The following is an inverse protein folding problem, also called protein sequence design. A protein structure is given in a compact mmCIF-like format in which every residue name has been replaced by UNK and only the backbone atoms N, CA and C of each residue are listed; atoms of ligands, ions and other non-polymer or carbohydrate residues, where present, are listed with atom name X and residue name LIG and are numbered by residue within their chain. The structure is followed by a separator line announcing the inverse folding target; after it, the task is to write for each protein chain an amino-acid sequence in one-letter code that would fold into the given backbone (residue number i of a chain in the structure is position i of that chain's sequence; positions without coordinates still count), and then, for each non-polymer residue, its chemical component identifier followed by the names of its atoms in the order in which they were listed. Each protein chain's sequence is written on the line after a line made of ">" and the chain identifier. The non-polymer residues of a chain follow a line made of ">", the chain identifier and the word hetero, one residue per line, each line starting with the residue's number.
data_IF_962415265517
#
_entry.id   IF_962415265517
#
_cell.length_a   1.000
_cell.length_b   1.000
_cell.length_c   1.000
_cell.angle_alpha   90.00
_cell.angle_beta   90.00
_cell.angle_gamma   90.00
#
_symmetry.space_group_name_H-M   'P 1'
#
loop_
_entity.id
_entity.type
_entity.pdbx_description
1 polymer ?
#
# COMPACT_ATOMS: atom_id res chain seq x y z
N UNK A 1 -16.75 -39.47 -4.00
CA UNK A 1 -15.36 -38.61 -4.13
C UNK A 1 -14.92 -37.86 -5.36
N UNK A 2 -15.68 -38.48 -6.71
CA UNK A 2 -15.64 -37.10 -7.85
C UNK A 2 -16.41 -36.10 -7.11
N UNK A 3 -17.43 -36.07 -6.76
CA UNK A 3 -18.35 -34.96 -6.89
C UNK A 3 -17.62 -33.96 -5.75
N UNK A 4 -17.14 -34.39 -4.69
CA UNK A 4 -15.81 -33.51 -3.65
C UNK A 4 -15.07 -32.98 -3.83
N UNK A 5 -14.08 -34.11 -5.49
CA UNK A 5 -12.83 -33.44 -6.14
C UNK A 5 -13.34 -32.30 -7.07
N UNK A 6 -14.52 -31.97 -7.38
CA UNK A 6 -14.52 -30.94 -8.52
C UNK A 6 -15.10 -29.67 -7.96
N UNK A 7 -15.49 -30.18 -6.73
CA UNK A 7 -16.32 -28.58 -5.78
C UNK A 7 -15.25 -27.96 -4.96
N UNK A 8 -14.10 -29.07 -4.86
CA UNK A 8 -12.05 -28.51 -4.34
C UNK A 8 -11.60 -28.02 -5.37
N UNK A 9 -11.87 -28.18 -6.50
CA UNK A 9 -11.68 -27.78 -7.97
C UNK A 9 -11.82 -26.37 -8.31
N UNK A 10 -12.97 -26.11 -8.11
CA UNK A 10 -14.23 -25.10 -8.23
C UNK A 10 -13.14 -23.60 -7.54
N UNK A 11 -13.55 -23.99 -6.30
CA UNK A 11 -12.83 -23.49 -5.11
C UNK A 11 -11.57 -22.58 -5.17
N UNK A 12 -10.83 -23.70 -5.46
CA UNK A 12 -9.18 -23.89 -5.64
C UNK A 12 -8.92 -22.35 -6.83
N UNK A 13 -9.58 -22.44 -8.07
CA UNK A 13 -9.83 -21.96 -9.52
C UNK A 13 -10.48 -20.37 -8.75
N UNK A 14 -11.29 -20.22 -7.99
CA UNK A 14 -11.99 -18.63 -7.61
C UNK A 14 -11.15 -18.12 -6.22
N UNK A 15 -10.33 -19.44 -5.91
CA UNK A 15 -9.12 -18.39 -5.21
C UNK A 15 -7.83 -17.69 -6.26
N UNK A 16 -7.43 -18.74 -7.25
CA UNK A 16 -6.85 -18.22 -8.32
C UNK A 16 -6.93 -17.09 -8.80
N UNK A 17 -8.37 -16.59 -9.04
CA UNK A 17 -8.95 -15.61 -9.62
C UNK A 17 -8.55 -14.29 -9.09
N UNK A 18 -9.01 -14.46 -7.88
CA UNK A 18 -8.43 -13.67 -6.68
C UNK A 18 -6.81 -13.16 -6.37
N UNK A 19 -6.28 -14.17 -6.31
CA UNK A 19 -5.14 -14.04 -6.51
C UNK A 19 -4.19 -13.15 -7.68
N UNK A 20 -4.61 -13.77 -8.89
CA UNK A 20 -4.72 -13.20 -9.76
C UNK A 20 -5.21 -11.50 -10.37
N UNK A 21 -5.71 -11.30 -9.35
CA UNK A 21 -6.78 -9.76 -9.36
C UNK A 21 -5.94 -9.00 -8.74
N UNK A 22 -5.19 -9.84 -7.32
CA UNK A 22 -4.18 -9.11 -6.49
C UNK A 22 -3.04 -8.39 -7.68
N UNK A 23 -2.77 -9.58 -7.84
CA UNK A 23 -1.45 -9.41 -9.25
C UNK A 23 -1.68 -8.34 -9.94
N UNK A 24 -2.77 -8.19 -10.72
CA UNK A 24 -3.20 -7.26 -11.81
C UNK A 24 -3.01 -6.10 -10.64
N UNK A 25 -3.26 -5.88 -9.72
CA UNK A 25 -3.41 -4.58 -8.83
C UNK A 25 -2.16 -4.13 -8.36
N UNK A 26 -1.58 -5.44 -7.60
CA UNK A 26 -0.15 -5.00 -6.95
C UNK A 26 0.62 -5.92 -7.15
N UNK A 27 1.70 -6.53 -8.27
CA UNK A 27 2.22 -7.60 -8.48
C UNK A 27 3.06 -8.70 -7.81
N UNK A 28 3.98 -7.74 -6.97
CA UNK A 28 4.62 -8.39 -6.02
C UNK A 28 3.65 -8.28 -5.38
N UNK A 29 2.69 -8.00 -4.36
CA UNK A 29 1.61 -9.34 -3.33
C UNK A 29 1.13 -10.18 -4.11
N UNK A 30 0.86 -10.12 -5.56
CA UNK A 30 0.23 -11.25 -5.85
C UNK A 30 1.03 -12.13 -6.03
N UNK A 31 2.48 -12.06 -6.72
CA UNK A 31 3.34 -12.99 -6.57
C UNK A 31 4.05 -13.25 -5.00
N UNK A 32 3.70 -12.63 -3.78
CA UNK A 32 4.18 -13.81 -2.65
C UNK A 32 3.02 -13.85 -2.31
N UNK A 33 1.75 -13.69 -1.57
CA UNK A 33 0.65 -14.57 -1.57
C UNK A 33 0.27 -15.56 -2.40
N UNK A 34 0.36 -15.23 -3.51
CA UNK A 34 -0.21 -16.51 -4.65
C UNK A 34 0.49 -17.20 -4.33
N UNK A 35 1.87 -17.53 -4.75
CA UNK A 35 3.08 -18.13 -5.00
C UNK A 35 3.03 -19.21 -3.44
N UNK A 36 3.34 -18.46 -2.06
CA UNK A 36 2.70 -18.85 -0.90
C UNK A 36 1.50 -20.11 -0.75
N UNK A 37 0.20 -19.55 -1.35
CA UNK A 37 -0.95 -20.39 -1.76
C UNK A 37 -0.84 -21.30 -2.45
N UNK A 38 -0.20 -21.39 -3.43
CA UNK A 38 0.09 -22.34 -4.48
C UNK A 38 0.98 -23.20 -4.03
N UNK A 39 2.12 -23.03 -3.18
CA UNK A 39 3.11 -23.73 -2.53
C UNK A 39 2.54 -24.97 -1.49
N UNK A 40 1.42 -23.98 -0.73
CA UNK A 40 0.53 -24.53 0.56
C UNK A 40 -0.46 -25.84 -0.27
N UNK A 41 -1.38 -25.27 -1.94
CA UNK A 41 -2.27 -26.08 -2.21
C UNK A 41 -0.77 -27.62 -2.71
N UNK A 42 -0.03 -27.47 -3.29
CA UNK A 42 0.96 -28.81 -3.71
C UNK A 42 1.23 -29.68 -2.56
N UNK A 43 1.98 -28.74 -1.68
CA UNK A 43 2.32 -29.68 -0.17
C UNK A 43 1.30 -30.32 0.76
N UNK A 44 0.10 -29.58 0.50
CA UNK A 44 -0.30 -29.82 1.55
C UNK A 44 -0.96 -31.10 1.81
N UNK A 45 -1.77 -31.78 2.72
CA UNK A 45 -2.04 -33.29 2.93
C UNK A 45 -3.03 -33.52 1.99
N UNK A 46 -3.68 -33.01 1.44
CA UNK A 46 -4.74 -33.09 -0.14
C UNK A 46 -4.06 -32.26 -0.90
N UNK A 47 -2.69 -31.93 -0.82
CA UNK A 47 -2.51 -31.44 -2.46
C UNK A 47 -2.13 -32.30 -3.75
N UNK A 48 -2.01 -32.08 -5.37
CA UNK A 48 -2.56 -32.76 -6.04
C UNK A 48 -2.08 -31.62 -7.33
N UNK A 49 -1.50 -32.08 -8.47
CA UNK A 49 -1.16 -31.32 -9.27
C UNK A 49 -2.46 -30.84 -9.99
N UNK A 50 -3.32 -31.82 -9.62
CA UNK A 50 -4.55 -31.48 -10.59
C UNK A 50 -5.44 -29.92 -9.71
N UNK A 51 -5.37 -30.01 -8.46
CA UNK A 51 -5.44 -28.86 -7.80
C UNK A 51 -4.68 -27.53 -7.56
N UNK A 52 -3.65 -27.76 -7.94
CA UNK A 52 -2.62 -26.96 -7.89
C UNK A 52 -2.56 -26.25 -9.79
N UNK A 53 -3.08 -27.22 -10.40
CA UNK A 53 -3.59 -26.50 -12.09
C UNK A 53 -4.77 -25.16 -11.88
N UNK A 54 -5.36 -26.06 -11.33
CA UNK A 54 -6.87 -25.22 -11.52
C UNK A 54 -6.63 -24.43 -10.73
N UNK A 55 -5.98 -23.87 -9.18
CA UNK A 55 -5.29 -22.58 -8.89
C UNK A 55 -4.66 -21.45 -9.65
N UNK A 56 -3.47 -22.46 -10.44
CA UNK A 56 -3.16 -21.71 -11.05
C UNK A 56 -3.57 -21.22 -12.33
N UNK A 57 -4.69 -21.83 -12.69
CA UNK A 57 -5.44 -21.32 -14.02
C UNK A 57 -6.00 -20.10 -13.71
N UNK A 58 -6.98 -20.43 -12.24
CA UNK A 58 -7.19 -18.93 -12.26
C UNK A 58 -6.68 -17.38 -11.72
N UNK A 59 -5.47 -17.86 -11.43
CA UNK A 59 -4.26 -16.84 -11.21
C UNK A 59 -3.83 -15.96 -12.73
N UNK A 60 -3.83 -17.50 -13.64
CA UNK A 60 -2.92 -16.54 -14.60
C UNK A 60 -4.63 -15.76 -15.46
N UNK A 61 -6.20 -16.63 -15.16
CA UNK A 61 -6.84 -15.53 -15.99
C UNK A 61 -7.02 -14.37 -15.74
N UNK A 62 -6.84 -13.88 -14.56
CA UNK A 62 -6.85 -12.61 -13.96
C UNK A 62 -5.95 -11.79 -14.31
N UNK A 63 -4.49 -12.32 -13.86
CA UNK A 63 -3.17 -12.12 -13.70
C UNK A 63 -2.32 -11.60 -15.25
N UNK A 64 -3.09 -12.48 -16.27
CA UNK A 64 -2.32 -12.07 -17.74
C UNK A 64 -3.44 -10.51 -18.10
N UNK A 65 -4.13 -10.27 -17.42
CA UNK A 65 -4.71 -8.63 -17.65
C UNK A 65 -3.87 -7.42 -17.25
N UNK A 66 -2.50 -8.51 -16.51
CA UNK A 66 -1.58 -7.10 -16.55
C UNK A 66 -0.40 -6.88 -18.05
N UNK A 67 -0.65 -7.90 -18.73
CA UNK A 67 0.56 -7.97 -19.64
C UNK A 67 -0.34 -7.36 -20.91
N UNK A 68 -1.78 -7.47 -20.96
CA UNK A 68 -2.46 -6.60 -21.71
C UNK A 68 -2.51 -5.07 -21.19
N UNK A 69 -3.09 -4.79 -20.26
CA UNK A 69 -2.95 -3.46 -19.82
C UNK A 69 -1.79 -2.83 -20.13
N UNK A 70 -0.19 -3.45 -20.05
CA UNK A 70 1.47 -3.23 -19.58
C UNK A 70 1.46 -2.94 -21.42
N UNK A 71 1.12 -4.02 -21.99
CA UNK A 71 1.14 -3.65 -23.61
C UNK A 71 0.81 -2.38 -24.08
N UNK A 72 -0.66 -2.18 -23.70
CA UNK A 72 -1.59 -1.14 -23.92
C UNK A 72 -0.77 -0.11 -23.65
N UNK A 73 -0.08 0.37 -22.38
CA UNK A 73 0.09 1.71 -21.97
C UNK A 73 1.96 2.24 -22.60
N UNK A 74 2.43 0.99 -22.59
CA UNK A 74 4.02 0.85 -23.09
C UNK A 74 4.36 0.19 -24.18
N UNK A 75 3.47 -0.56 -25.00
CA UNK A 75 4.38 -0.85 -26.36
C UNK A 75 4.74 -2.51 -25.87
N UNK A 76 4.97 -2.87 -24.59
CA UNK A 76 5.29 -4.34 -24.45
C UNK A 76 4.43 -4.82 -22.67
N UNK A 77 4.34 -5.73 -23.36
CA UNK A 77 3.70 -6.68 -21.90
C UNK A 77 4.30 -6.69 -20.70
N UNK A 78 5.65 -7.10 -20.58
CA UNK A 78 6.34 -6.79 -19.65
C UNK A 78 7.05 -5.59 -18.77
N UNK A 79 6.48 -4.85 -19.44
CA UNK A 79 7.29 -2.81 -18.88
C UNK A 79 6.12 -2.36 -18.20
N UNK A 80 6.36 -1.89 -17.00
CA UNK A 80 5.36 -1.93 -16.28
C UNK A 80 5.08 -0.19 -16.47
N UNK A 81 4.16 0.35 -16.78
CA UNK A 81 3.61 1.57 -16.59
C UNK A 81 4.77 2.33 -16.35
N UNK A 82 4.28 2.46 -14.72
CA UNK A 82 5.09 2.89 -13.94
C UNK A 82 6.68 2.81 -13.57
N UNK A 83 6.98 1.72 -14.06
CA UNK A 83 8.45 1.72 -14.62
C UNK A 83 9.13 2.52 -15.40
N UNK A 84 8.14 2.92 -16.39
CA UNK A 84 8.57 3.97 -17.58
C UNK A 84 8.20 4.67 -17.65
N UNK A 85 7.23 5.12 -16.73
CA UNK A 85 6.85 6.45 -16.41
C UNK A 85 8.78 7.07 -15.65
N UNK A 86 8.94 6.48 -14.16
CA UNK A 86 9.88 7.08 -13.49
C UNK A 86 11.54 6.68 -14.37
N UNK A 87 11.55 5.25 -15.49
CA UNK A 87 12.78 5.63 -16.37
C UNK A 87 12.76 6.79 -17.65
N UNK A 88 11.70 7.26 -17.49
CA UNK A 88 11.52 8.68 -18.44
C UNK A 88 12.52 10.09 -17.39
N UNK A 89 11.72 9.76 -16.12
CA UNK A 89 11.97 11.16 -15.10
C UNK A 89 12.54 11.01 -14.41
N UNK A 90 13.65 9.69 -14.01
CA UNK A 90 14.63 9.65 -13.06
C UNK A 90 15.74 9.27 -13.90
N UNK A 91 16.08 8.04 -13.80
CA UNK A 91 17.13 7.00 -14.71
C UNK A 91 16.63 6.35 -15.02
N UNK A 92 17.26 5.47 -16.44
CA UNK A 92 16.56 4.03 -16.42
C UNK A 92 17.26 2.84 -15.31
N UNK A 93 15.72 1.92 -14.98
CA UNK A 93 15.70 1.00 -13.82
C UNK A 93 15.72 1.81 -12.21
N UNK A 94 15.73 3.07 -11.95
CA UNK A 94 15.53 3.54 -10.90
C UNK A 94 14.47 3.05 -10.22
N UNK A 95 13.51 2.48 -10.74
CA UNK A 95 12.50 1.35 -9.52
C UNK A 95 12.43 -0.19 -9.87
N UNK A 96 14.23 -0.69 -9.78
CA UNK A 96 14.17 -1.89 -10.06
C UNK A 96 14.22 -2.35 -8.74
N UNK A 97 13.64 -3.36 -8.24
CA UNK A 97 13.81 -4.13 -7.35
C UNK A 97 14.84 -5.16 -6.93
N UNK A 98 15.65 -4.72 -5.79
CA UNK A 98 16.87 -5.35 -5.43
C UNK A 98 17.99 -3.76 -4.74
N UNK A 99 19.13 -4.73 -4.57
CA UNK A 99 20.22 -3.34 -4.74
C UNK A 99 21.13 -2.97 -5.87
N UNK A 100 21.43 -1.98 -5.44
CA UNK A 100 22.23 -0.68 -6.44
C UNK A 100 22.36 0.44 -6.47
N UNK A 101 23.37 1.08 -6.58
CA UNK A 101 23.82 3.07 -6.58
C UNK A 101 22.92 3.20 -6.84
N UNK A 102 22.16 3.10 -8.29
CA UNK A 102 21.31 3.65 -9.22
C UNK A 102 19.69 4.11 -8.60
N UNK A 103 19.36 2.72 -8.20
CA UNK A 103 17.83 2.06 -7.36
C UNK A 103 17.60 3.49 -6.49
N UNK A 104 16.16 3.47 -7.02
CA UNK A 104 16.03 4.72 -6.15
C UNK A 104 15.95 5.97 -6.84
N UNK A 105 15.22 7.32 -6.28
CA UNK A 105 15.02 9.13 -6.72
C UNK A 105 16.47 9.48 -6.70
N UNK A 106 16.89 10.38 -7.70
CA UNK A 106 17.81 10.65 -7.90
C UNK A 106 18.31 11.69 -6.72
N UNK A 107 19.64 11.54 -5.93
CA UNK A 107 19.82 12.12 -4.78
C UNK A 107 19.03 11.30 -3.76
N UNK A 108 18.88 11.86 -2.41
CA UNK A 108 18.22 11.61 -1.10
C UNK A 108 16.53 11.73 -1.57
N UNK A 109 15.79 10.94 -0.77
CA UNK A 109 14.31 10.90 -0.85
C UNK A 109 13.90 10.94 1.18
N UNK A 110 14.16 12.33 1.51
CA UNK A 110 13.42 12.48 3.01
C UNK A 110 14.32 12.33 3.78
N UNK A 111 14.51 11.95 5.39
CA UNK A 111 15.33 11.98 6.24
C UNK A 111 15.60 10.31 6.55
N UNK A 112 15.15 9.18 5.56
CA UNK A 112 15.03 8.07 5.95
C UNK A 112 16.07 7.29 4.90
N UNK A 113 16.01 7.75 3.94
CA UNK A 113 17.16 7.91 2.52
C UNK A 113 18.17 8.46 2.86
N UNK A 114 19.66 7.97 3.63
CA UNK A 114 20.38 8.27 3.99
C UNK A 114 21.60 8.38 2.99
N UNK A 115 21.44 7.18 1.77
CA UNK A 115 22.27 7.26 0.98
C UNK A 115 22.14 7.22 -0.20
N UNK A 116 22.44 7.94 -1.46
CA UNK A 116 22.10 7.06 -2.52
C UNK A 116 22.17 5.88 -3.37
N UNK A 117 21.34 5.72 -3.83
CA UNK A 117 20.63 3.98 -4.17
C UNK A 117 19.87 2.86 -3.31
N UNK A 118 20.01 2.14 -3.18
CA UNK A 118 19.62 1.25 -2.13
C UNK A 118 20.21 -0.05 -2.11
N UNK A 119 20.63 -0.28 -0.86
CA UNK A 119 21.56 -1.11 -0.53
C UNK A 119 21.01 -1.65 0.77
N UNK A 120 21.50 -3.07 1.37
CA UNK A 120 21.17 -4.00 2.76
C UNK A 120 21.47 -3.34 3.89
N UNK A 121 22.09 -2.36 3.95
CA UNK A 121 22.39 -1.42 5.17
C UNK A 121 20.82 -0.49 5.21
N UNK A 122 20.79 0.37 4.48
CA UNK A 122 19.11 0.62 4.17
C UNK A 122 18.18 0.26 3.90
N UNK A 123 18.13 -0.87 3.47
CA UNK A 123 17.11 -1.91 3.79
C UNK A 123 16.92 -2.33 5.36
N UNK A 124 17.56 -2.97 6.15
CA UNK A 124 18.22 -2.98 7.50
C UNK A 124 17.02 -1.99 8.46
N UNK A 125 17.88 -0.36 8.16
CA UNK A 125 17.56 0.17 8.71
C UNK A 125 15.99 0.63 8.58
N UNK A 126 15.46 0.68 7.37
CA UNK A 126 14.16 0.34 6.99
C UNK A 126 13.31 -0.43 7.50
N UNK A 127 13.64 -1.23 7.08
CA UNK A 127 12.95 -2.66 8.19
C UNK A 127 12.72 -2.00 9.82
N UNK A 128 13.86 -1.70 10.08
CA UNK A 128 13.50 -1.59 12.11
C UNK A 128 12.51 -0.29 12.15
N UNK A 129 13.02 0.37 11.20
CA UNK A 129 11.75 2.04 11.22
C UNK A 129 9.93 1.45 10.72
N UNK A 130 9.64 0.29 10.04
CA UNK A 130 8.97 0.30 9.65
C UNK A 130 8.45 -0.73 10.62
N UNK A 131 9.31 -1.25 11.28
CA UNK A 131 8.79 -2.27 13.04
C UNK A 131 8.31 -1.17 13.63
N UNK A 132 9.17 -0.98 13.83
CA UNK A 132 8.88 0.54 15.05
C UNK A 132 7.64 0.98 14.89
N UNK A 133 7.15 1.62 13.48
CA UNK A 133 5.81 1.93 12.90
C UNK A 133 4.70 1.24 13.44
N UNK A 134 4.73 -0.43 13.10
CA UNK A 134 4.13 -1.38 13.49
C UNK A 134 3.75 -1.54 14.92
N UNK A 135 4.65 -0.59 16.10
CA UNK A 135 4.47 -1.00 17.68
C UNK A 135 3.19 0.49 17.62
N UNK A 136 3.48 1.39 17.17
CA UNK A 136 2.26 1.83 16.95
C UNK A 136 0.93 1.96 16.56
N UNK A 137 0.88 1.68 14.56
CA UNK A 137 -0.19 1.63 13.67
C UNK A 137 -0.88 0.25 13.95
N UNK A 138 -0.24 -0.98 14.66
CA UNK A 138 -1.04 -2.32 13.96
C UNK A 138 -2.15 -2.29 14.37
N UNK A 139 -2.21 -2.30 16.21
CA UNK A 139 -3.78 -2.21 16.85
C UNK A 139 -4.09 -1.28 17.03
N UNK A 140 -3.52 -0.03 16.69
CA UNK A 140 -4.21 1.30 16.85
C UNK A 140 -3.40 1.52 18.41
N UNK A 141 -2.70 1.17 19.51
CA UNK A 141 -2.61 1.60 20.67
C UNK A 141 -1.79 2.34 21.28
N UNK A 142 -1.10 2.74 20.15
CA UNK A 142 -0.04 4.17 20.03
C UNK A 142 1.18 3.39 20.27
N UNK A 143 1.24 2.36 21.27
CA UNK A 143 2.33 1.43 21.78
C UNK A 143 2.18 -0.22 22.35
N UNK A 144 3.22 -0.40 21.94
CA UNK A 144 3.03 -2.14 22.47
C UNK A 144 2.19 -3.08 21.35
N UNK A 145 1.57 -2.51 20.74
CA UNK A 145 0.91 -3.38 19.32
C UNK A 145 1.22 -4.50 19.07
N UNK A 146 2.87 -4.54 19.18
CA UNK A 146 3.34 -5.85 19.12
C UNK A 146 4.00 -6.89 19.83
N UNK A 147 3.14 -6.30 21.58
CA UNK A 147 3.17 -7.24 22.63
C UNK A 147 2.66 -8.65 22.61
N UNK A 148 1.21 -8.66 22.08
CA UNK A 148 0.70 -10.01 21.44
C UNK A 148 1.76 -11.16 20.77
N UNK A 149 2.08 -10.29 20.03
CA UNK A 149 3.17 -11.07 18.85
C UNK A 149 4.30 -11.60 19.70
N UNK A 150 4.91 -10.77 20.80
CA UNK A 150 6.02 -11.25 21.29
C UNK A 150 5.65 -12.45 22.58
N UNK A 151 4.11 -12.29 23.28
CA UNK A 151 3.43 -13.56 23.93
C UNK A 151 3.56 -14.83 23.27
N UNK A 152 3.19 -14.39 22.21
CA UNK A 152 2.91 -15.82 21.30
C UNK A 152 4.39 -16.34 21.04
N UNK A 153 5.67 -15.84 20.77
CA UNK A 153 6.74 -16.36 20.47
C UNK A 153 6.95 -17.09 21.69
N UNK A 154 6.57 -16.36 22.99
CA UNK A 154 7.85 -16.74 24.20
C UNK A 154 6.56 -17.88 25.02
N UNK A 155 5.49 -17.61 24.77
CA UNK A 155 4.28 -18.36 25.56
C UNK A 155 3.70 -19.59 25.04
N UNK A 156 3.30 -19.39 23.69
CA UNK A 156 2.15 -20.16 22.82
C UNK A 156 2.68 -21.66 23.07
N UNK A 157 2.32 -22.35 23.40
CA UNK A 157 2.21 -23.66 23.53
C UNK A 157 1.69 -24.40 22.68
N UNK A 158 2.47 -25.70 21.79
CA UNK A 158 1.43 -26.20 20.72
C UNK A 158 1.34 -25.40 19.51
N UNK A 159 2.56 -25.23 19.23
CA UNK A 159 2.03 -23.79 18.27
C UNK A 159 1.92 -25.17 16.87
N UNK A 160 0.74 -24.77 15.75
CA UNK A 160 0.26 -25.35 14.85
C UNK A 160 0.93 -25.30 13.39
N UNK A 161 0.21 -25.80 12.68
CA UNK A 161 1.37 -25.72 11.01
C UNK A 161 0.59 -24.60 10.98
N UNK A 162 -0.55 -24.11 10.96
CA UNK A 162 -1.07 -22.72 10.77
C UNK A 162 -0.46 -21.42 11.17
N UNK A 163 -0.24 -22.06 12.50
CA UNK A 163 1.00 -21.10 13.15
C UNK A 163 1.83 -20.24 12.46
N UNK A 164 2.36 -21.37 12.18
CA UNK A 164 4.23 -21.07 11.37
C UNK A 164 3.66 -20.59 10.25
N UNK A 165 2.39 -20.87 9.27
CA UNK A 165 2.39 -20.53 7.92
C UNK A 165 2.09 -19.19 7.76
N UNK A 166 1.28 -18.30 9.03
CA UNK A 166 1.35 -16.94 9.17
C UNK A 166 2.79 -16.36 9.68
N UNK A 167 3.57 -16.91 10.41
CA UNK A 167 4.49 -16.36 10.50
C UNK A 167 5.32 -16.29 9.09
N UNK A 168 5.37 -17.56 8.47
CA UNK A 168 6.02 -17.42 7.22
C UNK A 168 5.39 -16.43 6.03
N UNK A 169 4.50 -16.16 6.08
CA UNK A 169 3.62 -15.19 4.97
C UNK A 169 4.13 -14.00 5.73
N UNK A 170 4.53 -13.40 6.74
CA UNK A 170 4.36 -11.62 7.44
C UNK A 170 5.67 -12.21 6.82
N UNK A 171 6.27 -13.00 7.22
CA UNK A 171 8.35 -12.98 7.40
C UNK A 171 8.65 -12.73 5.81
N UNK A 172 8.03 -13.75 5.11
CA UNK A 172 8.42 -13.39 3.69
C UNK A 172 7.86 -12.05 3.12
N UNK A 173 6.87 -11.64 3.61
CA UNK A 173 6.27 -10.08 3.24
C UNK A 173 7.43 -8.88 3.21
N UNK A 174 7.77 -9.05 4.31
CA UNK A 174 8.75 -8.17 5.32
C UNK A 174 10.11 -8.40 4.64
N UNK A 175 10.50 -9.38 4.28
CA UNK A 175 11.80 -10.18 3.98
C UNK A 175 11.89 -9.59 2.08
N UNK A 176 10.64 -9.83 1.41
CA UNK A 176 10.95 -9.05 0.07
C UNK A 176 10.80 -7.88 0.08
N UNK A 177 9.87 -7.18 0.76
CA UNK A 177 9.74 -5.38 0.49
C UNK A 177 10.93 -4.99 1.28
N UNK A 178 12.08 -5.89 1.97
CA UNK A 178 13.47 -5.45 2.31
C UNK A 178 14.13 -5.10 0.78
N UNK A 179 13.95 -5.66 -0.02
CA UNK A 179 14.44 -5.53 -1.51
C UNK A 179 13.95 -4.18 -2.02
N UNK A 180 12.78 -3.80 -1.90
CA UNK A 180 12.38 -2.67 -2.93
C UNK A 180 12.79 -1.28 -2.00
N UNK A 181 13.31 -0.07 -2.81
CA UNK A 181 13.69 1.04 -2.34
C UNK A 181 13.02 2.04 -1.24
N UNK A 182 11.52 2.05 -2.02
CA UNK A 182 10.53 2.87 -0.79
C UNK A 182 9.71 2.40 -0.05
N UNK A 183 10.59 2.63 1.05
CA UNK A 183 9.91 2.25 2.68
C UNK A 183 8.84 2.98 3.25
N UNK A 184 8.54 4.07 3.02
CA UNK A 184 7.29 5.35 3.46
C UNK A 184 6.70 4.73 4.71
N UNK A 185 7.77 4.84 5.92
CA UNK A 185 7.67 4.59 6.81
C UNK A 185 6.60 5.48 7.99
N UNK A 186 7.27 6.95 7.19
CA UNK A 186 6.49 8.20 7.99
C UNK A 186 5.37 8.39 8.24
N UNK A 187 4.89 7.91 6.60
CA UNK A 187 3.86 8.90 6.66
C UNK A 187 2.58 8.00 6.85
N UNK A 188 2.30 7.18 5.89
CA UNK A 188 1.09 5.72 5.93
C UNK A 188 1.79 4.83 7.15
N UNK A 189 2.66 4.92 7.68
CA UNK A 189 3.13 3.68 8.14
C UNK A 189 3.33 2.67 7.09
N UNK A 190 3.37 1.12 7.78
CA UNK A 190 4.17 0.06 6.73
C UNK A 190 3.14 -0.38 6.11
N UNK A 191 2.77 0.28 4.92
CA UNK A 191 1.44 0.26 3.91
C UNK A 191 1.65 -0.93 2.76
N UNK A 192 3.26 -0.88 2.64
CA UNK A 192 3.98 -2.04 1.76
C UNK A 192 3.76 -3.76 2.66
N UNK A 193 3.91 -3.79 3.75
CA UNK A 193 3.73 -4.64 4.75
C UNK A 193 1.92 -4.86 5.15
N UNK A 194 1.47 -3.80 4.34
CA UNK A 194 -0.74 -4.42 4.95
C UNK A 194 -1.24 -6.27 4.59
N UNK A 195 0.03 -6.74 3.20
CA UNK A 195 -0.39 -8.38 3.26
C UNK A 195 0.03 -8.73 4.46
N UNK A 196 1.09 -8.44 5.14
CA UNK A 196 1.17 -9.09 6.65
C UNK A 196 0.23 -8.47 7.45
N UNK A 197 -1.11 -7.88 7.54
CA UNK A 197 -2.00 -7.71 8.75
C UNK A 197 -2.58 -8.65 9.35
N UNK A 198 -2.87 -9.64 8.14
CA UNK A 198 -4.39 -10.78 8.50
C UNK A 198 -3.16 -11.47 9.52
N UNK A 199 -2.17 -12.04 9.03
CA UNK A 199 -1.01 -12.73 10.09
C UNK A 199 -0.61 -12.16 11.19
N UNK A 200 -0.01 -11.08 11.45
CA UNK A 200 0.23 -10.56 12.63
C UNK A 200 -1.34 -10.17 13.20
N UNK A 201 -2.50 -10.20 13.14
CA UNK A 201 -3.45 -10.25 13.91
C UNK A 201 -4.28 -11.87 14.26
N UNK A 202 -3.64 -12.13 13.64
CA UNK A 202 -4.09 -14.04 13.45
C UNK A 202 -3.21 -14.15 14.89
N UNK A 203 -1.57 -13.54 14.75
CA UNK A 203 -0.29 -14.27 15.36
C UNK A 203 -0.76 -13.58 17.03
N UNK A 204 -1.63 -12.45 17.00
CA UNK A 204 -1.52 -11.27 18.32
C UNK A 204 -2.97 -11.92 19.16
N UNK A 205 -4.17 -12.24 18.54
CA UNK A 205 -5.16 -13.36 19.19
C UNK A 205 -4.38 -14.52 19.56
N UNK A 206 -3.85 -15.44 18.68
CA UNK A 206 -2.34 -16.54 19.19
C UNK A 206 -2.39 -16.25 20.83
N UNK A 207 -1.37 -14.98 20.55
CA UNK A 207 -0.50 -14.54 21.45
C UNK A 207 -1.81 -13.94 22.87
N UNK A 208 -2.75 -13.80 22.57
CA UNK A 208 -3.42 -13.36 23.71
C UNK A 208 -3.94 -14.69 24.28
N UNK A 209 -4.34 -15.54 23.58
CA UNK A 209 -4.66 -17.16 24.14
C UNK A 209 -3.55 -17.55 24.88
N UNK A 210 -2.11 -17.34 24.45
CA UNK A 210 -1.01 -17.85 25.08
C UNK A 210 -0.62 -16.96 26.48
N UNK A 211 -1.10 -15.64 26.33
CA UNK A 211 -0.84 -14.98 27.43
C UNK A 211 -2.16 -15.34 28.93
N UNK A 212 -3.33 -15.64 28.20
CA UNK A 212 -4.52 -16.45 29.39
C UNK A 212 -3.66 -17.19 30.16
N UNK A 213 -4.09 -18.44 29.26
CA UNK A 213 -2.83 -19.42 29.65
C UNK A 213 -1.51 -19.78 30.35
N UNK A 214 -0.96 -18.53 30.78
CA UNK A 214 0.60 -18.42 31.72
C UNK A 214 -0.03 -18.10 32.90
N UNK A 215 -1.10 -17.46 32.89
CA UNK A 215 -1.65 -17.10 34.53
C UNK A 215 -2.94 -17.85 34.72
N UNK A 216 -2.90 -18.70 36.14
CA UNK A 216 -4.02 -19.05 37.09
C UNK A 216 -5.10 -18.35 36.80
N UNK A 217 -6.35 -19.25 36.30
CA UNK A 217 -7.68 -18.65 36.33
C UNK A 217 -8.27 -17.91 37.72
N UNK A 218 -7.65 -18.35 38.52
CA UNK A 218 -8.20 -18.18 40.43
C UNK A 218 -7.95 -16.50 40.27
N UNK A 219 -6.55 -16.09 40.21
CA UNK A 219 -6.74 -14.92 41.13
C UNK A 219 -6.91 -13.37 40.53
N UNK A 220 -7.80 -12.98 39.58
CA UNK A 220 -8.17 -11.79 38.98
C UNK A 220 -7.54 -12.01 37.71
N UNK A 221 -6.71 -12.44 37.47
CA UNK A 221 -5.34 -12.10 36.54
C UNK A 221 -6.27 -11.88 35.37
N UNK A 222 -6.75 -13.06 34.69
CA UNK A 222 -7.52 -13.19 33.34
C UNK A 222 -8.05 -11.77 33.33
N UNK A 223 -9.03 -11.24 34.47
CA UNK A 223 -9.89 -10.25 34.24
C UNK A 223 -9.34 -8.56 34.43
N UNK A 224 -8.33 -9.03 35.01
CA UNK A 224 -6.97 -7.70 34.11
C UNK A 224 -6.41 -8.25 32.94
N UNK A 225 -6.03 -8.88 32.57
CA UNK A 225 -5.15 -9.32 30.97
C UNK A 225 -6.47 -8.92 30.01
N UNK A 226 -8.05 -9.37 30.46
CA UNK A 226 -9.12 -9.16 29.47
C UNK A 226 -9.44 -7.35 29.32
N UNK A 227 -9.02 -6.71 30.42
CA UNK A 227 -9.76 -5.69 31.07
C UNK A 227 -8.57 -4.47 30.44
N UNK A 228 -7.12 -4.41 30.64
CA UNK A 228 -5.75 -4.33 29.72
C UNK A 228 -6.53 -3.79 27.93
N UNK A 229 -6.55 -5.59 27.61
CA UNK A 229 -7.11 -5.15 26.23
C UNK A 229 -8.07 -4.80 25.62
N UNK A 230 -9.56 -4.50 26.56
CA UNK A 230 -10.62 -4.14 26.55
C UNK A 230 -10.08 -2.34 26.39
N UNK A 231 -9.48 -1.77 26.95
CA UNK A 231 -9.01 -0.65 27.53
C UNK A 231 -7.95 -0.20 26.23
N UNK A 232 -7.35 -1.07 25.71
CA UNK A 232 -6.32 -0.20 25.17
C UNK A 232 -6.83 -0.90 23.59
N UNK A 233 -7.81 -1.09 23.25
CA UNK A 233 -8.78 -1.38 21.84
C UNK A 233 -9.84 0.06 21.73
N UNK A 234 -10.26 0.31 23.48
CA UNK A 234 -11.07 1.66 23.40
C UNK A 234 -10.18 3.28 23.33
N UNK A 235 -9.38 3.16 24.07
CA UNK A 235 -8.53 3.94 23.59
C UNK A 235 -7.57 4.21 22.25
N UNK A 236 -7.14 2.69 21.33
CA UNK A 236 -7.44 2.81 20.01
C UNK A 236 -8.13 3.58 19.00
N UNK A 237 -9.92 3.42 19.63
CA UNK A 237 -10.67 3.84 18.84
C UNK A 237 -11.07 5.47 19.12
N UNK A 238 -11.06 5.29 20.67
CA UNK A 238 -11.47 6.96 20.84
C UNK A 238 -10.68 7.88 20.91
N UNK A 239 -9.19 7.77 20.73
CA UNK A 239 -8.15 8.65 20.83
C UNK A 239 -7.50 8.62 20.14
N UNK A 240 -7.14 7.21 19.71
CA UNK A 240 -5.36 7.21 18.74
C UNK A 240 -6.29 7.31 17.73
N UNK A 241 -6.98 6.51 17.04
CA UNK A 241 -7.61 6.98 15.57
C UNK A 241 -7.99 8.36 14.97
N UNK A 242 -8.91 8.59 15.97
CA UNK A 242 -9.31 10.61 15.56
C UNK A 242 -7.97 11.39 15.92
N UNK A 243 -7.27 11.18 16.81
CA UNK A 243 -6.00 11.99 16.83
C UNK A 243 -5.07 11.76 15.50
N UNK A 244 -5.33 10.62 15.34
CA UNK A 244 -4.19 10.54 14.38
C UNK A 244 -4.63 10.93 12.83
N UNK A 245 -6.18 10.30 12.22
CA UNK A 245 -7.14 11.40 11.22
C UNK A 245 -6.84 12.70 11.14
N UNK A 246 -7.48 13.65 12.86
CA UNK A 246 -7.12 14.75 12.61
C UNK A 246 -5.92 15.35 12.46
N UNK A 247 -4.50 14.93 12.86
CA UNK A 247 -3.45 15.40 12.99
C UNK A 247 -2.48 14.90 11.78
N UNK A 248 -2.57 13.80 11.42
CA UNK A 248 -1.56 13.05 10.25
C UNK A 248 -2.12 12.68 8.97
N UNK A 249 -3.43 12.85 8.84
CA UNK A 249 -4.12 12.31 7.44
C UNK A 249 -5.38 13.18 7.18
N UNK A 250 -5.61 14.74 8.23
CA UNK A 250 -5.91 15.49 7.45
C UNK A 250 -5.01 16.77 6.46
N UNK A 251 -5.12 16.90 5.11
CA UNK A 251 -4.40 17.66 4.41
C UNK A 251 -3.66 16.62 4.15
N UNK A 252 -3.51 15.55 4.46
CA UNK A 252 -1.90 15.25 4.21
C UNK A 252 -1.31 14.99 2.77
N UNK A 253 -0.17 15.04 2.87
CA UNK A 253 0.89 15.10 1.63
C UNK A 253 0.43 16.32 0.82
N UNK A 254 0.20 17.56 1.53
CA UNK A 254 -0.53 18.94 1.11
C UNK A 254 -2.18 18.68 0.23
N UNK A 255 -2.81 17.62 0.04
CA UNK A 255 -4.10 17.71 -0.28
C UNK A 255 -5.11 18.53 0.21
N UNK A 256 -5.20 19.52 -0.48
CA UNK A 256 -6.29 20.71 0.26
C UNK A 256 -7.59 20.81 -0.98
N UNK A 257 -8.57 20.46 0.30
CA UNK A 257 -9.96 20.96 -0.64
C UNK A 257 -10.22 21.84 -1.59
N UNK A 258 -9.41 22.69 -1.41
CA UNK A 258 -9.16 24.28 -2.79
C UNK A 258 -9.75 24.36 -3.55
N UNK A 259 -8.72 23.32 -4.63
CA UNK A 259 -9.38 22.99 -5.81
C UNK A 259 -10.74 22.39 -5.84
N UNK A 260 -10.90 21.84 -5.10
CA UNK A 260 -12.50 20.67 -5.24
C UNK A 260 -13.40 21.65 -5.02
N UNK A 261 -13.39 22.62 -4.06
CA UNK A 261 -14.45 23.72 -3.74
C UNK A 261 -14.34 24.70 -5.12
N UNK A 262 -13.81 25.17 -5.76
CA UNK A 262 -13.80 26.40 -6.41
C UNK A 262 -13.88 25.78 -7.86
N UNK A 263 -13.80 24.33 -8.11
CA UNK A 263 -14.49 23.45 -8.91
C UNK A 263 -15.77 23.14 -9.40
N UNK A 264 -16.38 23.23 -7.56
CA UNK A 264 -17.68 22.72 -7.35
C UNK A 264 -18.64 24.25 -7.15
N UNK A 265 -17.65 25.22 -7.20
CA UNK A 265 -18.17 26.89 -7.49
C UNK A 265 -18.32 27.24 -9.23
N UNK A 266 -17.86 26.43 -9.82
CA UNK A 266 -17.95 26.96 -11.29
C UNK A 266 -16.65 27.60 -11.98
N UNK A 267 -15.74 27.86 -10.88
CA UNK A 267 -14.73 29.33 -10.99
C UNK A 267 -13.59 28.52 -12.57
N UNK A 268 -13.82 27.30 -12.63
CA UNK A 268 -12.89 27.54 -13.82
C UNK A 268 -13.74 26.71 -15.10
N UNK A 269 -14.84 26.56 -15.16
CA UNK A 269 -15.51 26.39 -16.03
C UNK A 269 -14.81 25.20 -16.66
N UNK A 270 -14.54 25.20 -18.17
CA UNK A 270 -13.66 24.64 -18.90
C UNK A 270 -11.97 24.81 -19.21
N UNK A 271 -11.72 25.74 -18.50
CA UNK A 271 -10.42 26.13 -18.89
C UNK A 271 -9.37 25.25 -18.46
N UNK A 272 -8.28 25.51 -19.09
CA UNK A 272 -6.97 25.48 -18.44
C UNK A 272 -6.54 25.79 -17.55
N UNK A 273 -5.91 25.26 -16.51
CA UNK A 273 -5.72 25.53 -15.02
C UNK A 273 -4.37 25.51 -14.63
N UNK A 274 -3.54 26.56 -15.11
CA UNK A 274 -2.41 26.27 -14.90
C UNK A 274 -1.51 26.08 -13.02
N UNK A 275 -1.23 25.15 -12.41
CA UNK A 275 -0.79 24.70 -11.18
C UNK A 275 0.87 25.32 -11.09
N UNK A 276 1.10 26.04 -10.34
CA UNK A 276 2.42 26.22 -10.00
C UNK A 276 2.52 24.87 -9.11
N UNK A 277 4.01 25.00 -9.41
CA UNK A 277 4.74 23.62 -8.50
C UNK A 277 4.83 23.53 -7.08
N UNK A 278 4.65 24.82 -6.72
CA UNK A 278 4.24 25.29 -4.88
C UNK A 278 2.74 25.30 -4.97
N UNK A 279 1.93 25.39 -5.49
CA UNK A 279 0.47 25.33 -5.91
C UNK A 279 -0.24 23.81 -5.52
N UNK A 280 0.14 23.03 -5.06
CA UNK A 280 -0.23 21.35 -4.51
C UNK A 280 -0.62 21.01 -5.95
N UNK A 281 0.06 20.85 -6.62
CA UNK A 281 -0.51 20.28 -8.07
C UNK A 281 -1.06 18.72 -7.83
N UNK A 282 -0.64 17.83 -7.41
CA UNK A 282 -1.19 16.47 -6.62
C UNK A 282 -3.05 16.76 -6.15
N UNK A 283 -3.40 17.77 -6.03
CA UNK A 283 -4.48 18.45 -4.98
C UNK A 283 -5.80 18.41 -6.28
N UNK A 284 -4.83 19.28 -7.24
CA UNK A 284 -5.17 19.85 -8.27
C UNK A 284 -5.65 18.34 -9.50
N UNK A 285 -4.70 17.65 -9.31
CA UNK A 285 -4.61 16.94 -10.83
C UNK A 285 -5.62 15.52 -11.16
N UNK A 286 -5.65 15.34 -9.73
CA UNK A 286 -6.68 14.13 -8.58
C UNK A 286 -8.21 14.58 -9.53
N UNK A 287 -8.31 15.94 -9.64
CA UNK A 287 -9.93 16.42 -10.41
C UNK A 287 -9.51 16.15 -11.72
N UNK A 288 -8.70 16.04 -12.68
CA UNK A 288 -8.78 16.04 -14.16
C UNK A 288 -10.04 14.77 -14.77
N UNK A 289 -10.92 15.17 -15.25
CA UNK A 289 -11.40 14.15 -16.04
C UNK A 289 -10.73 13.55 -16.74
N UNK A 290 -10.50 11.65 -16.32
CA UNK A 290 -9.81 10.51 -17.59
C UNK A 290 -10.06 10.91 -18.77
N UNK A 291 -11.29 11.73 -19.35
CA UNK A 291 -11.21 11.49 -20.47
C UNK A 291 -11.34 13.50 -21.07
N UNK A 292 -10.74 13.98 -20.51
CA UNK A 292 -10.67 15.25 -20.32
C UNK A 292 -12.04 16.31 -21.56
N UNK A 293 -13.00 15.77 -20.83
CA UNK A 293 -14.43 15.89 -21.56
C UNK A 293 -14.22 17.74 -21.57
N UNK A 294 -14.92 17.61 -22.88
CA UNK A 294 -15.25 19.16 -23.14
C UNK A 294 -15.80 20.51 -22.18
N UNK A 295 -16.94 19.84 -21.66
CA UNK A 295 -17.43 20.87 -20.70
C UNK A 295 -16.47 20.83 -19.14
N UNK A 296 -15.18 20.20 -19.06
CA UNK A 296 -14.92 20.23 -17.75
C UNK A 296 -13.35 20.68 -17.38
N UNK A 297 -12.60 21.34 -16.84
CA UNK A 297 -11.41 21.84 -16.85
C UNK A 297 -10.08 20.96 -16.62
N UNK A 298 -9.54 20.93 -17.24
CA UNK A 298 -7.94 20.36 -17.36
C UNK A 298 -7.12 21.05 -16.23
N UNK A 299 -6.42 20.17 -15.56
CA UNK A 299 -5.21 21.08 -14.74
C UNK A 299 -4.10 20.53 -15.42
N UNK A 300 -2.95 21.45 -15.78
CA UNK A 300 -1.63 21.73 -15.95
C UNK A 300 -0.91 21.99 -14.48
N UNK A 301 0.75 21.46 -14.91
CA UNK A 301 1.69 22.18 -14.15
C UNK A 301 2.31 23.44 -14.90
N UNK A 302 2.38 24.68 -13.97
CA UNK A 302 2.90 25.25 -14.99
C UNK A 302 4.20 25.42 -14.11
N UNK A 303 4.97 24.91 -15.24
CA UNK A 303 6.82 25.10 -15.18
C UNK A 303 7.28 25.99 -15.43
N UNK A 304 6.73 27.25 -16.13
CA UNK A 304 7.16 28.40 -16.38
C UNK A 304 8.10 28.40 -18.02
N UNK A 305 7.87 27.28 -18.24
CA UNK A 305 7.95 26.97 -20.00
C UNK A 305 7.48 26.42 -20.59
N UNK A 306 5.92 26.85 -20.14
CA UNK A 306 5.09 26.26 -21.43
C UNK A 306 4.73 26.66 -22.59
N UNK A 307 4.51 26.77 -23.58
CA UNK A 307 4.17 27.25 -24.98
C UNK A 307 2.58 27.56 -24.76
N UNK A 308 2.06 28.55 -24.39
CA UNK A 308 0.64 29.25 -24.40
C UNK A 308 0.12 28.85 -25.78
N UNK A 309 0.72 29.09 -27.17
CA UNK A 309 0.32 28.96 -28.01
C UNK A 309 0.18 27.99 -28.32
N UNK A 310 1.31 26.79 -28.27
CA UNK A 310 0.86 25.25 -28.29
C UNK A 310 -0.29 24.88 -27.74
N UNK A 311 -0.60 24.91 -26.60
CA UNK A 311 -1.79 24.43 -25.36
C UNK A 311 -3.27 25.15 -26.19
N UNK A 312 -3.34 26.37 -26.64
CA UNK A 312 -4.33 26.70 -27.39
C UNK A 312 -4.36 26.23 -28.54
N UNK A 313 -3.78 25.51 -28.91
CA UNK A 313 -3.65 25.45 -30.18
C UNK A 313 -4.16 23.42 -30.22
N UNK A 314 -3.22 22.57 -28.94
CA UNK A 314 -3.94 21.61 -28.87
C UNK A 314 -5.57 21.56 -28.10
N UNK A 315 -6.10 22.46 -27.25
CA UNK A 315 -7.16 22.67 -27.13
C UNK A 315 -8.16 24.33 -27.06
N UNK A 316 -8.39 24.35 -28.61
CA UNK A 316 -9.02 25.16 -28.96
C UNK A 316 -10.47 25.52 -28.02
N UNK A 317 -10.56 27.06 -28.08
CA UNK A 317 -11.84 27.26 -27.53
C UNK A 317 -11.86 27.38 -25.81
N UNK A 318 -10.68 26.93 -25.15
CA UNK A 318 -10.14 26.90 -23.95
C UNK A 318 -9.52 28.31 -23.04
N UNK A 319 -9.89 28.43 -22.32
CA UNK A 319 -9.62 29.73 -21.28
C UNK A 319 -7.97 28.98 -20.55
N UNK A 320 -7.01 29.84 -20.24
CA UNK A 320 -5.84 29.43 -19.95
C UNK A 320 -6.12 30.65 -18.70
N UNK A 321 -6.18 29.99 -17.36
CA UNK A 321 -6.30 30.78 -15.96
C UNK A 321 -5.18 29.98 -15.49
N UNK A 322 -4.28 31.24 -14.50
CA UNK A 322 -3.58 30.25 -13.41
C UNK A 322 -3.89 30.49 -12.26
N UNK A 323 -4.36 29.66 -11.25
CA UNK A 323 -4.82 29.88 -9.83
C UNK A 323 -3.98 28.71 -8.53
N UNK A 324 -3.41 29.79 -7.81
CA UNK A 324 -2.70 29.30 -6.95
C UNK A 324 -3.65 29.00 -5.44
N UNK A 325 -3.62 27.83 -5.35
CA UNK A 325 -5.04 27.81 -4.06
C UNK A 325 -3.97 27.68 -2.81
N UNK A 326 -2.50 27.76 -2.72
CA UNK A 326 -2.30 28.09 -1.16
C UNK A 326 -2.35 29.58 -0.84
N UNK A 327 -2.10 30.59 -1.75
CA UNK A 327 -2.59 31.86 -1.50
C UNK A 327 -3.87 32.17 -0.83
N UNK A 328 -5.13 31.48 -1.27
CA UNK A 328 -6.38 31.77 -0.83
C UNK A 328 -6.39 31.24 0.71
N UNK A 329 -5.42 29.95 0.95
CA UNK A 329 -6.01 29.29 2.31
C UNK A 329 -4.90 30.40 3.05
N UNK A 330 -4.18 30.56 3.12
CA UNK A 330 -3.08 31.64 3.97
C UNK A 330 -3.88 32.63 4.20
N UNK A 331 -4.80 33.33 3.34
CA UNK A 331 -5.41 34.58 3.21
C UNK A 331 -6.68 34.39 4.73
N UNK A 332 -7.71 32.96 4.41
CA UNK A 332 -8.41 32.71 5.28
C UNK A 332 -8.05 31.97 6.50
N UNK A 333 -6.36 32.44 6.59
CA UNK A 333 -6.47 32.05 7.89
C UNK A 333 -5.15 33.40 9.21
N UNK A 334 -5.09 34.38 8.48
CA UNK A 334 -4.75 35.43 8.76
C UNK A 334 -5.26 36.20 9.87
#
# INVERSE_FOLDING_TARGET
>A
RAEGAGRAGRRLFAAGLAFGWIFLTRPLDGLILGGLTGIWVLAGPRGSVARAAAYAAGCVVTGALLLLHNLAMTGSPLRMALSDYLDGHWAPGANAFGFGPDIGPPGRWGALDLWPGHGPAEAALNTINLTASLQFDLLGWSVGSLALIYAFFLWARGKRVFDWAMVAVAATVILVMAFYWFADSYYFGPRYWFLAAFPLFYLSARGYDALRARFPAGEGAHVRIDSILALSCLFGLLVFTPWRGAMKYFEYGNFHTSYRRALAAGTFGNAIVLVAKNGEPGSAFMLNDPWFAADRPIFLLDTGTLDEAALKAAFPGRAIVRFDAGWQARDARG
#
